data_IF_462961796356
#
_entry.id   IF_462961796356
#
_cell.length_a   1.000
_cell.length_b   1.000
_cell.length_c   1.000
_cell.angle_alpha   90.00
_cell.angle_beta   90.00
_cell.angle_gamma   90.00
#
_symmetry.space_group_name_H-M   'P 1'
#
loop_
_entity.id
_entity.type
_entity.pdbx_description
1 polymer ?
#
# COMPACT_ATOMS: atom_id res chain seq x y z
N UNK A 1 33.42 -18.35 43.81
CA UNK A 1 32.82 -18.98 43.08
C UNK A 1 33.53 -18.92 41.45
N UNK A 2 34.68 -19.35 40.78
CA UNK A 2 35.43 -19.09 39.85
C UNK A 2 34.61 -19.65 38.22
N UNK A 3 34.65 -19.41 37.18
CA UNK A 3 34.72 -19.33 36.43
C UNK A 3 35.27 -17.83 35.67
N UNK A 4 36.57 -18.55 34.93
CA UNK A 4 37.37 -18.71 33.87
C UNK A 4 37.37 -18.08 32.55
N UNK A 5 38.46 -17.45 32.46
CA UNK A 5 39.44 -17.59 31.56
C UNK A 5 38.94 -17.44 29.61
N UNK A 6 39.40 -15.95 28.93
CA UNK A 6 40.32 -15.84 28.72
C UNK A 6 40.78 -16.72 26.95
N UNK A 7 40.43 -15.76 26.36
CA UNK A 7 41.51 -15.64 24.53
C UNK A 7 41.93 -16.32 23.85
N UNK A 8 41.90 -16.44 22.77
CA UNK A 8 42.67 -16.66 21.81
C UNK A 8 42.35 -17.42 20.41
N UNK A 9 41.79 -17.13 19.14
CA UNK A 9 42.70 -16.67 18.27
C UNK A 9 43.88 -17.81 17.42
N UNK A 10 43.20 -18.28 16.39
CA UNK A 10 44.50 -18.20 14.82
C UNK A 10 44.87 -19.56 15.15
N UNK A 11 44.63 -19.86 13.56
CA UNK A 11 45.19 -20.47 12.70
C UNK A 11 45.87 -21.69 12.34
N UNK A 12 45.65 -22.21 10.72
CA UNK A 12 47.09 -23.37 10.63
C UNK A 12 45.89 -24.45 9.82
N UNK A 13 45.51 -24.50 8.85
CA UNK A 13 46.17 -25.22 7.25
C UNK A 13 46.23 -26.85 6.86
N UNK A 14 46.16 -27.02 6.05
CA UNK A 14 47.06 -28.13 5.52
C UNK A 14 46.62 -29.62 5.36
N UNK A 15 46.22 -30.58 4.71
CA UNK A 15 46.57 -31.05 4.46
C UNK A 15 45.59 -32.23 2.88
N UNK A 16 45.68 -32.30 1.55
CA UNK A 16 45.48 -32.92 0.54
C UNK A 16 45.86 -34.82 0.38
N UNK A 17 44.53 -35.28 -0.17
CA UNK A 17 45.08 -36.92 -0.43
C UNK A 17 44.19 -37.55 -1.39
N UNK A 18 44.19 -37.64 -2.29
CA UNK A 18 43.16 -38.51 -3.47
C UNK A 18 44.08 -39.63 -3.48
N UNK A 19 42.54 -40.63 -3.37
CA UNK A 19 42.68 -41.97 -5.34
C UNK A 19 42.20 -42.89 -4.54
N UNK A 20 40.99 -42.65 -5.82
CA UNK A 20 39.94 -44.25 -6.59
C UNK A 20 40.10 -45.59 -6.19
N UNK A 21 38.88 -45.94 -6.17
CA UNK A 21 38.39 -46.95 -6.78
C UNK A 21 37.38 -46.59 -7.59
N UNK A 22 36.92 -47.56 -8.96
CA UNK A 22 35.90 -47.14 -9.96
C UNK A 22 34.35 -48.61 -9.65
N UNK A 23 33.55 -48.31 -9.46
CA UNK A 23 32.43 -48.92 -9.98
C UNK A 23 31.23 -48.32 -10.50
N UNK A 24 31.59 -48.93 -12.02
CA UNK A 24 30.75 -48.61 -13.30
C UNK A 24 29.06 -49.24 -12.58
N UNK A 25 28.25 -47.85 -13.08
CA UNK A 25 26.75 -48.38 -13.12
C UNK A 25 26.36 -47.45 -14.39
N UNK A 26 25.74 -47.90 -15.08
CA UNK A 26 25.42 -47.52 -16.34
C UNK A 26 23.98 -47.90 -16.03
N UNK A 27 22.99 -47.00 -15.23
CA UNK A 27 21.58 -47.47 -16.33
C UNK A 27 21.07 -46.57 -16.68
N UNK A 28 20.14 -46.34 -17.73
CA UNK A 28 19.36 -45.63 -18.52
C UNK A 28 18.38 -45.25 -17.70
N UNK A 29 17.72 -43.80 -18.01
CA UNK A 29 16.51 -43.97 -18.00
C UNK A 29 15.48 -43.28 -16.20
N UNK A 30 15.17 -42.37 -16.23
CA UNK A 30 14.34 -41.13 -16.78
C UNK A 30 14.67 -39.88 -16.30
N UNK A 31 15.06 -38.82 -16.95
CA UNK A 31 14.82 -37.09 -16.72
C UNK A 31 13.65 -37.35 -17.21
N UNK A 32 12.47 -37.08 -16.04
CA UNK A 32 11.13 -36.25 -16.27
C UNK A 32 11.56 -35.04 -16.22
N UNK A 33 11.48 -34.67 -17.43
CA UNK A 33 11.33 -32.99 -17.39
C UNK A 33 10.36 -32.40 -17.13
N UNK A 34 10.07 -31.86 -15.46
CA UNK A 34 9.00 -30.85 -15.14
C UNK A 34 8.62 -29.87 -16.26
N UNK A 35 7.92 -29.71 -16.79
CA UNK A 35 7.22 -28.84 -17.73
C UNK A 35 7.36 -27.66 -16.79
N UNK A 36 8.44 -27.04 -16.81
CA UNK A 36 8.45 -25.18 -16.41
C UNK A 36 7.33 -24.74 -17.00
N UNK A 37 6.27 -24.72 -16.06
CA UNK A 37 5.16 -23.90 -15.98
C UNK A 37 5.99 -22.06 -16.07
N UNK A 38 5.86 -22.11 -17.92
CA UNK A 38 6.16 -20.48 -18.03
C UNK A 38 4.89 -20.17 -17.99
N UNK A 39 4.93 -19.33 -17.07
CA UNK A 39 3.83 -18.63 -16.41
C UNK A 39 3.79 -17.71 -16.85
N UNK A 40 3.21 -17.10 -18.56
CA UNK A 40 3.02 -16.15 -19.08
C UNK A 40 2.59 -15.10 -17.75
N UNK A 41 3.97 -14.08 -17.67
CA UNK A 41 3.42 -12.73 -17.68
C UNK A 41 2.83 -12.17 -18.73
N UNK A 42 1.42 -12.93 -18.58
CA UNK A 42 0.20 -11.79 -19.33
C UNK A 42 0.98 -10.06 -18.50
N UNK A 43 0.91 -9.47 -19.21
CA UNK A 43 1.68 -8.31 -18.79
C UNK A 43 0.69 -7.84 -17.91
N UNK A 44 0.30 -7.46 -16.44
CA UNK A 44 -0.31 -7.31 -15.65
C UNK A 44 -0.52 -6.10 -15.89
N UNK A 45 -2.04 -5.68 -16.77
CA UNK A 45 -2.51 -4.63 -16.70
C UNK A 45 -2.43 -4.09 -14.99
N UNK A 46 -1.46 -3.35 -14.50
CA UNK A 46 -1.45 -2.03 -13.99
C UNK A 46 -2.63 -1.47 -14.59
N UNK A 47 -3.84 -2.01 -14.72
CA UNK A 47 -5.22 -1.00 -14.83
C UNK A 47 -5.17 -0.19 -13.33
N UNK A 48 -4.06 0.47 -13.62
CA UNK A 48 -3.74 1.80 -13.31
C UNK A 48 -5.04 2.58 -13.49
N UNK A 49 -5.91 2.77 -11.97
CA UNK A 49 -6.93 3.49 -12.19
C UNK A 49 -6.89 4.34 -13.67
N UNK A 50 -7.91 4.64 -14.51
CA UNK A 50 -7.79 5.49 -15.63
C UNK A 50 -7.66 7.10 -14.93
N UNK A 51 -7.00 7.72 -15.11
CA UNK A 51 -6.51 9.02 -14.43
C UNK A 51 -7.69 9.40 -14.33
N UNK A 52 -8.35 9.65 -12.81
CA UNK A 52 -8.89 10.09 -11.98
C UNK A 52 -9.39 11.30 -12.62
N UNK A 53 -10.38 11.81 -13.12
CA UNK A 53 -10.67 13.24 -12.93
C UNK A 53 -10.50 14.40 -11.89
N UNK A 54 -9.91 15.49 -12.58
CA UNK A 54 -9.43 16.22 -11.59
C UNK A 54 -10.51 17.32 -10.79
N UNK A 55 -10.87 17.97 -9.97
CA UNK A 55 -10.84 18.91 -9.82
C UNK A 55 -10.16 20.39 -9.14
N UNK A 56 -10.42 21.24 -9.47
CA UNK A 56 -9.36 22.46 -8.54
C UNK A 56 -10.16 22.75 -7.33
N UNK A 57 -9.14 22.84 -6.21
CA UNK A 57 -9.97 22.89 -4.76
C UNK A 57 -10.71 24.64 -4.70
N UNK A 58 -10.75 25.24 -5.32
CA UNK A 58 -11.07 26.33 -5.69
C UNK A 58 -12.50 26.30 -6.26
N UNK A 59 -12.98 25.15 -7.05
CA UNK A 59 -13.87 24.96 -7.46
C UNK A 59 -14.91 23.94 -6.53
N UNK A 60 -14.26 23.29 -5.40
CA UNK A 60 -15.12 22.65 -4.27
C UNK A 60 -16.18 23.62 -3.75
N UNK A 61 -16.90 22.68 -3.39
CA UNK A 61 -18.02 23.42 -2.14
C UNK A 61 -17.56 23.88 -0.99
N UNK A 62 -17.74 25.25 -0.71
CA UNK A 62 -17.08 25.83 0.58
C UNK A 62 -17.02 24.93 1.60
N UNK A 63 -18.22 24.00 2.01
CA UNK A 63 -17.71 23.00 3.34
C UNK A 63 -16.76 22.07 2.69
N UNK A 64 -16.34 21.54 1.78
CA UNK A 64 -15.34 20.72 1.36
C UNK A 64 -14.00 21.55 1.46
N UNK A 65 -13.87 23.09 1.36
CA UNK A 65 -12.86 23.82 1.70
C UNK A 65 -12.33 23.81 2.93
N UNK A 66 -13.48 23.89 3.89
CA UNK A 66 -13.33 24.19 5.25
C UNK A 66 -12.88 22.88 5.99
N UNK A 67 -13.03 22.00 5.67
CA UNK A 67 -12.76 20.30 5.90
C UNK A 67 -11.24 19.67 5.27
N UNK A 68 -11.26 20.77 4.35
CA UNK A 68 -9.62 20.69 4.00
C UNK A 68 -8.58 21.44 4.85
N UNK A 69 -9.49 22.55 5.14
CA UNK A 69 -8.20 23.02 5.98
C UNK A 69 -8.25 22.49 7.17
N UNK A 70 -9.18 21.78 7.98
CA UNK A 70 -9.36 21.29 9.18
C UNK A 70 -8.36 19.74 8.92
N UNK A 71 -8.54 19.45 7.75
CA UNK A 71 -7.66 18.21 7.73
C UNK A 71 -5.93 18.34 7.66
N UNK A 72 -5.97 19.47 7.46
CA UNK A 72 -4.52 20.43 7.24
C UNK A 72 -4.29 20.27 8.23
N UNK A 73 -4.93 20.84 9.44
CA UNK A 73 -4.28 21.82 10.82
C UNK A 73 -4.37 20.25 11.80
N UNK A 74 -5.40 19.26 11.67
CA UNK A 74 -5.29 17.92 12.03
C UNK A 74 -6.77 17.90 13.34
N UNK A 75 -7.54 18.78 13.03
CA UNK A 75 -8.78 18.98 13.56
C UNK A 75 -9.20 19.98 14.18
N UNK A 76 -10.31 20.32 15.20
CA UNK A 76 -11.15 19.47 15.35
C UNK A 76 -11.88 18.42 14.24
N UNK A 77 -12.45 17.42 14.56
CA UNK A 77 -13.47 17.14 13.60
C UNK A 77 -15.01 16.92 14.16
N UNK A 78 -15.82 17.08 13.15
CA UNK A 78 -17.62 16.94 13.45
C UNK A 78 -18.15 16.00 13.59
N UNK A 79 -17.51 14.69 13.06
CA UNK A 79 -18.62 13.72 13.55
C UNK A 79 -17.37 12.14 13.52
N UNK A 80 -17.78 11.45 13.96
CA UNK A 80 -17.48 10.24 15.17
C UNK A 80 -16.59 9.85 13.86
N UNK A 81 -16.34 9.95 12.45
CA UNK A 81 -16.12 8.62 11.53
C UNK A 81 -15.05 9.53 11.03
N UNK A 82 -15.04 10.78 10.83
CA UNK A 82 -14.22 11.84 10.96
C UNK A 82 -12.56 11.02 10.57
N UNK A 83 -11.65 10.97 9.75
CA UNK A 83 -10.37 10.50 10.12
C UNK A 83 -9.77 8.75 10.26
N UNK A 84 -11.04 7.89 10.28
CA UNK A 84 -10.97 6.56 9.96
C UNK A 84 -10.57 6.10 8.84
N UNK A 85 -9.99 4.40 8.84
CA UNK A 85 -9.61 4.22 7.51
C UNK A 85 -10.52 4.14 6.84
N UNK A 86 -9.97 4.43 5.61
CA UNK A 86 -11.07 4.22 3.81
C UNK A 86 -10.39 2.94 3.71
N UNK A 87 -11.12 1.86 3.40
CA UNK A 87 -10.69 0.71 2.98
C UNK A 87 -10.28 0.57 1.42
N UNK A 88 -10.84 1.50 0.82
CA UNK A 88 -10.87 1.05 -1.02
C UNK A 88 -11.23 -0.06 -1.28
N UNK A 89 -12.26 -0.75 -1.13
CA UNK A 89 -12.57 -2.20 -1.16
C UNK A 89 -12.69 -2.41 -2.71
N UNK A 90 -13.36 -1.37 -3.22
CA UNK A 90 -13.86 -0.88 -4.73
C UNK A 90 -13.11 -0.84 -5.86
N UNK A 91 -11.66 -0.44 -4.89
CA UNK A 91 -10.17 0.22 -5.71
C UNK A 91 -10.72 1.23 -7.03
N UNK A 92 -11.60 1.92 -6.48
CA UNK A 92 -11.82 3.27 -6.95
C UNK A 92 -10.54 4.44 -6.92
N UNK A 93 -9.65 4.11 -5.75
CA UNK A 93 -8.27 5.00 -5.92
C UNK A 93 -7.31 4.27 -6.04
N UNK A 94 -5.84 4.62 -6.37
CA UNK A 94 -4.75 3.97 -6.67
C UNK A 94 -4.53 3.13 -5.26
N UNK A 95 -3.63 1.77 -5.79
CA UNK A 95 -3.38 0.29 -4.77
C UNK A 95 -2.62 1.30 -3.87
N UNK A 96 -2.72 1.25 -2.47
CA UNK A 96 -1.92 1.75 -1.53
C UNK A 96 -2.35 0.57 -0.05
N UNK A 97 -1.11 0.81 0.80
CA UNK A 97 -0.92 -0.20 2.07
C UNK A 97 -2.25 0.18 2.47
N UNK A 98 -2.81 -0.97 3.80
CA UNK A 98 -3.87 -0.95 4.13
C UNK A 98 -3.88 0.51 5.72
N UNK A 99 -4.49 1.39 5.64
CA UNK A 99 -4.41 2.16 6.27
C UNK A 99 -3.63 3.44 5.81
N UNK A 100 -3.17 3.72 4.61
CA UNK A 100 -2.92 4.75 3.68
C UNK A 100 -4.15 6.16 4.03
N UNK A 101 -5.04 5.13 3.33
CA UNK A 101 -6.38 6.90 3.08
C UNK A 101 -7.41 6.50 4.50
N UNK A 102 -7.88 7.48 4.81
CA UNK A 102 -8.87 8.29 5.75
C UNK A 102 -9.85 9.01 5.23
N UNK A 103 -10.85 8.94 5.87
CA UNK A 103 -12.03 9.61 5.32
C UNK A 103 -12.56 10.57 5.98
N UNK A 104 -13.31 11.95 5.37
CA UNK A 104 -13.69 12.99 6.44
C UNK A 104 -15.16 13.14 6.28
N UNK A 105 -16.24 13.74 6.66
CA UNK A 105 -17.73 13.87 6.27
C UNK A 105 -16.77 15.37 5.26
N UNK A 106 -18.01 15.65 4.36
CA UNK A 106 -18.46 17.09 3.81
C UNK A 106 -19.47 17.60 4.20
N UNK A 107 -20.17 18.47 4.63
CA UNK A 107 -21.03 18.69 5.35
C UNK A 107 -22.29 18.91 3.95
N UNK A 108 -23.43 18.55 4.02
CA UNK A 108 -24.28 19.09 2.70
C UNK A 108 -25.59 19.91 3.55
N UNK A 109 -25.38 21.29 2.99
CA UNK A 109 -26.31 22.13 3.76
C UNK A 109 -27.77 21.54 4.04
N UNK A 110 -28.58 21.52 4.67
CA UNK A 110 -29.91 21.01 5.01
C UNK A 110 -30.23 19.98 5.24
N UNK A 111 -29.06 19.06 5.36
CA UNK A 111 -29.29 17.59 5.38
C UNK A 111 -28.85 17.44 6.80
N UNK A 112 -30.13 16.79 7.18
CA UNK A 112 -30.33 15.92 8.63
C UNK A 112 -29.13 14.88 8.97
N UNK A 113 -28.73 14.52 8.31
CA UNK A 113 -27.35 13.33 8.73
C UNK A 113 -26.36 13.65 7.89
N UNK A 114 -25.12 12.91 8.17
CA UNK A 114 -23.41 13.08 7.21
C UNK A 114 -23.58 13.40 6.05
N UNK A 115 -24.98 13.54 5.22
CA UNK A 115 -24.97 12.75 3.71
C UNK A 115 -23.98 12.09 2.80
N UNK A 116 -23.70 12.34 1.52
CA UNK A 116 -23.29 11.57 1.12
C UNK A 116 -21.75 11.71 0.41
N UNK A 117 -21.52 13.18 0.58
CA UNK A 117 -20.29 14.03 0.33
C UNK A 117 -19.24 13.48 1.43
N UNK A 118 -17.52 13.32 0.93
CA UNK A 118 -16.50 13.28 1.47
C UNK A 118 -15.11 13.56 0.75
N UNK A 119 -14.41 13.67 1.69
CA UNK A 119 -12.86 13.71 1.30
C UNK A 119 -12.13 12.32 1.97
N UNK A 120 -11.49 11.96 0.99
CA UNK A 120 -10.72 10.65 1.10
C UNK A 120 -9.17 11.03 1.43
N UNK A 121 -8.56 11.74 1.85
CA UNK A 121 -7.20 11.30 1.79
C UNK A 121 -6.24 10.71 2.73
N UNK A 122 -4.85 10.78 1.43
CA UNK A 122 -4.24 9.51 1.23
C UNK A 122 -2.40 10.15 2.01
N UNK A 123 -1.97 9.19 2.92
CA UNK A 123 -0.77 9.66 3.32
C UNK A 123 -0.47 9.78 4.92
N UNK A 124 -0.36 10.82 5.35
CA UNK A 124 -0.01 11.01 6.97
C UNK A 124 -1.44 12.01 7.42
N UNK A 125 -1.88 11.54 8.23
CA UNK A 125 -2.69 12.29 9.14
C UNK A 125 -2.85 13.67 8.72
N UNK A 126 -1.91 14.81 8.90
CA UNK A 126 -1.83 15.73 9.13
C UNK A 126 -0.62 16.65 7.99
N UNK A 127 -1.38 17.25 6.74
CA UNK A 127 -0.37 17.09 5.55
C UNK A 127 -0.69 16.50 4.83
N UNK A 128 -1.98 15.91 4.38
CA UNK A 128 -1.67 14.63 3.41
C UNK A 128 -1.18 14.89 2.14
N UNK A 129 -0.76 13.81 1.58
CA UNK A 129 -0.17 13.22 0.40
C UNK A 129 -1.37 13.53 -1.08
N UNK A 130 -2.17 13.53 -1.42
CA UNK A 130 -3.36 13.19 -1.53
C UNK A 130 -4.45 13.74 -1.32
N UNK A 131 -5.45 14.01 -1.63
CA UNK A 131 -6.60 14.20 -0.97
C UNK A 131 -8.09 13.83 -2.63
N UNK A 132 -9.02 13.44 -2.20
CA UNK A 132 -10.09 13.25 -3.49
C UNK A 132 -11.50 13.12 -3.12
N UNK A 133 -12.36 13.83 -3.63
CA UNK A 133 -13.89 14.27 -3.13
C UNK A 133 -14.63 13.48 -4.14
N UNK A 134 -16.02 13.51 -3.14
CA UNK A 134 -17.15 12.53 -3.77
C UNK A 134 -17.87 12.82 -3.36
N UNK A 135 -19.06 13.23 -3.94
CA UNK A 135 -20.03 13.87 -3.79
C UNK A 135 -21.38 12.72 -3.58
N UNK A 136 -21.12 11.56 -4.16
CA UNK A 136 -22.03 10.33 -4.43
C UNK A 136 -21.87 9.22 -3.34
N UNK A 137 -21.12 9.20 -2.12
CA UNK A 137 -20.91 8.11 -1.38
C UNK A 137 -19.87 7.01 -1.58
N UNK A 138 -18.74 7.87 -2.24
CA UNK A 138 -17.52 6.47 -2.92
C UNK A 138 -18.05 6.11 -4.01
N UNK A 139 -19.04 6.23 -4.82
CA UNK A 139 -19.63 5.35 -6.11
C UNK A 139 -18.64 6.34 -7.29
N UNK A 140 -18.30 7.35 -7.11
CA UNK A 140 -16.99 8.45 -7.98
C UNK A 140 -15.95 8.95 -6.88
N UNK A 141 -15.09 8.99 -7.49
CA UNK A 141 -13.63 9.98 -6.86
C UNK A 141 -13.00 11.60 -7.99
N UNK A 142 -12.77 12.38 -7.78
CA UNK A 142 -12.27 13.22 -8.01
C UNK A 142 -10.93 13.13 -7.23
N UNK A 143 -9.70 13.73 -7.69
CA UNK A 143 -8.43 13.95 -7.29
C UNK A 143 -8.73 15.76 -7.27
N UNK A 144 -8.42 15.97 -6.17
CA UNK A 144 -8.00 17.68 -5.72
C UNK A 144 -6.70 17.69 -5.68
N UNK A 145 -7.00 18.80 -6.79
CA UNK A 145 -5.96 19.88 -6.73
C UNK A 145 -5.56 20.99 -6.17
N UNK A 146 -4.45 21.97 -5.99
CA UNK A 146 -4.06 23.22 -5.07
C UNK A 146 -5.03 24.06 -6.60
#
# INVERSE_FOLDING_TARGET
MNRRCIHSTLRSLILTGLLLLLGSFVALGEMTAWPIAQARETPGQAAGVSALPVVAEADLPVQARDVLRRIERGGPFEYEKDGVIFGNYERLLPSKRRGFYREYTVPTPGARNRGARRIVCGGPKRQPEVCYYTHDHYASFRRIVP
#
